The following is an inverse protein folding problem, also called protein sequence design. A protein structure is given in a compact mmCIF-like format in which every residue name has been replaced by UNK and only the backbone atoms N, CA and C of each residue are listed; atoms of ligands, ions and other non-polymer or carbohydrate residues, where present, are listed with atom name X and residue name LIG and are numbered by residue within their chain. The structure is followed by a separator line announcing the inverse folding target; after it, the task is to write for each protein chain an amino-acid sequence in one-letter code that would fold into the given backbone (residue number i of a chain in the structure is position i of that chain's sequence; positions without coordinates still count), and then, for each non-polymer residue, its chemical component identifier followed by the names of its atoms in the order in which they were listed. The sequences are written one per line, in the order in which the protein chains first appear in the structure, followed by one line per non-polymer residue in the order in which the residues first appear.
data_IF_553851807904
#
_entry.id   IF_553851807904
#
_cell.length_a   1.000
_cell.length_b   1.000
_cell.length_c   1.000
_cell.angle_alpha   90.00
_cell.angle_beta   90.00
_cell.angle_gamma   90.00
#
_symmetry.space_group_name_H-M   'P 1'
#
loop_
_entity.id
_entity.type
_entity.pdbx_description
1 polymer ?
#
# COMPACT_ATOMS: atom_id res chain seq x y z
N UNK A 1 53.83 53.02 43.82
CA UNK A 1 52.94 52.66 43.00
C UNK A 1 51.84 51.86 43.74
N UNK A 2 50.80 52.14 44.66
CA UNK A 2 50.28 51.29 45.46
C UNK A 2 48.86 52.09 45.52
N UNK A 3 47.95 51.22 44.85
CA UNK A 3 46.69 51.60 44.27
C UNK A 3 45.52 50.88 45.63
N UNK A 4 44.65 51.61 46.12
CA UNK A 4 44.13 51.35 47.70
C UNK A 4 42.58 51.00 47.01
N UNK A 5 42.03 49.76 47.14
CA UNK A 5 40.64 49.14 46.67
C UNK A 5 39.78 49.99 47.95
N UNK A 6 38.52 50.43 47.32
CA UNK A 6 37.39 51.08 47.69
C UNK A 6 36.43 49.71 47.58
N UNK A 7 35.84 49.77 48.62
CA UNK A 7 34.45 48.59 49.00
C UNK A 7 33.70 48.88 48.12
N UNK A 8 32.90 48.25 47.19
CA UNK A 8 31.64 48.34 46.63
C UNK A 8 30.42 48.23 47.55
N UNK A 9 29.37 49.13 47.78
CA UNK A 9 28.49 49.15 48.26
C UNK A 9 27.22 48.76 47.52
N UNK A 10 26.70 47.60 48.36
CA UNK A 10 25.99 47.11 47.80
C UNK A 10 24.48 46.77 48.27
N UNK A 11 24.18 48.36 48.01
CA UNK A 11 22.47 49.01 48.70
C UNK A 11 21.79 49.25 46.76
N UNK A 12 21.36 47.64 46.18
CA UNK A 12 20.36 47.67 45.30
C UNK A 12 19.13 47.62 45.88
N UNK A 13 17.97 48.67 45.90
CA UNK A 13 16.54 48.14 46.38
C UNK A 13 16.37 47.33 45.08
N UNK A 14 15.71 46.35 45.68
CA UNK A 14 14.67 45.07 45.05
C UNK A 14 13.47 46.22 44.47
N UNK A 15 13.17 46.73 42.97
CA UNK A 15 11.71 46.79 42.77
C UNK A 15 10.37 45.51 43.14
N UNK A 16 9.78 46.16 44.81
CA UNK A 16 8.29 45.70 44.71
C UNK A 16 8.01 45.60 43.89
N UNK A 17 7.81 43.69 43.06
CA UNK A 17 6.66 43.65 42.03
C UNK A 17 4.95 43.99 42.95
N UNK A 18 4.45 44.96 41.74
CA UNK A 18 3.42 45.18 41.80
C UNK A 18 2.17 43.85 42.30
N UNK A 19 1.47 43.33 43.16
CA UNK A 19 0.86 42.52 43.72
C UNK A 19 -0.55 42.50 42.32
N UNK A 20 -0.49 43.36 41.71
CA UNK A 20 -2.06 43.45 40.85
C UNK A 20 -2.10 42.93 39.37
N UNK A 21 -0.67 42.38 39.14
CA UNK A 21 -0.94 41.41 37.88
C UNK A 21 -1.35 40.14 37.72
N UNK A 22 -1.39 39.83 38.37
CA UNK A 22 -2.51 38.71 38.96
C UNK A 22 -3.34 38.50 38.01
N UNK A 23 -2.73 38.20 36.33
CA UNK A 23 -3.34 37.47 35.43
C UNK A 23 -4.32 36.92 35.92
N UNK A 24 -6.27 36.55 35.48
CA UNK A 24 -7.19 35.94 35.71
C UNK A 24 -6.62 34.71 35.67
N UNK A 25 -6.71 33.28 36.65
CA UNK A 25 -6.97 32.22 36.41
C UNK A 25 -7.42 31.73 35.03
N UNK A 26 -6.23 31.22 34.20
CA UNK A 26 -6.89 31.08 32.82
C UNK A 26 -7.38 29.86 33.05
N UNK A 27 -8.51 29.67 32.60
CA UNK A 27 -10.02 28.87 32.90
C UNK A 27 -9.22 27.36 32.78
N UNK A 28 -9.61 26.58 33.48
CA UNK A 28 -8.60 25.04 34.06
C UNK A 28 -9.08 24.30 32.58
N UNK A 29 -8.57 23.88 31.58
CA UNK A 29 -8.78 23.43 31.01
C UNK A 29 -10.30 22.56 30.96
N UNK A 30 -11.11 22.76 30.13
CA UNK A 30 -11.91 22.20 30.13
C UNK A 30 -12.09 20.87 29.79
N UNK A 31 -12.72 19.71 30.02
CA UNK A 31 -12.07 18.29 29.31
C UNK A 31 -12.75 18.19 28.53
N UNK A 32 -11.95 18.37 27.10
CA UNK A 32 -12.78 18.34 25.77
C UNK A 32 -12.69 16.70 25.26
N UNK A 33 -13.25 16.16 24.54
CA UNK A 33 -13.71 15.01 23.84
C UNK A 33 -12.29 15.03 23.04
N UNK A 34 -11.72 13.27 23.04
CA UNK A 34 -10.51 13.95 22.32
C UNK A 34 -11.12 13.81 20.58
N UNK A 35 -10.44 13.73 19.67
CA UNK A 35 -10.80 13.84 17.85
C UNK A 35 -11.13 12.73 17.72
N UNK A 36 -10.66 11.34 18.40
CA UNK A 36 -11.33 10.30 18.17
C UNK A 36 -12.68 10.17 18.61
N UNK A 37 -12.95 10.72 20.09
CA UNK A 37 -14.55 10.22 20.47
C UNK A 37 -15.38 11.36 19.74
N UNK A 38 -15.01 12.31 19.17
CA UNK A 38 -15.64 13.17 17.95
C UNK A 38 -15.77 13.08 16.57
N UNK A 39 -15.05 12.08 16.25
CA UNK A 39 -14.64 11.29 14.56
C UNK A 39 -15.87 10.02 15.50
N UNK A 40 -15.91 9.18 16.11
CA UNK A 40 -16.39 8.33 16.62
C UNK A 40 -18.02 8.58 16.74
N UNK A 41 -18.07 9.58 17.21
CA UNK A 41 -19.36 10.46 17.09
C UNK A 41 -20.25 10.88 15.87
N UNK A 42 -19.34 11.34 15.13
CA UNK A 42 -19.84 11.60 13.22
C UNK A 42 -20.22 10.22 12.94
N UNK A 43 -19.59 9.31 12.68
CA UNK A 43 -19.54 8.00 12.41
C UNK A 43 -20.77 7.18 13.34
N UNK A 44 -21.30 7.58 14.18
CA UNK A 44 -22.64 6.86 15.24
C UNK A 44 -21.64 5.51 15.49
N UNK A 45 -20.33 5.59 15.67
CA UNK A 45 -19.92 3.91 16.92
C UNK A 45 -19.57 3.94 18.09
N UNK A 46 -19.68 5.43 18.38
CA UNK A 46 -19.84 5.85 20.17
C UNK A 46 -21.13 4.54 21.02
N UNK A 47 -20.82 4.00 21.92
CA UNK A 47 -21.29 3.44 23.05
C UNK A 47 -22.97 4.52 23.53
N UNK A 48 -24.07 4.17 23.30
CA UNK A 48 -24.65 5.14 24.00
C UNK A 48 -24.98 6.15 24.75
N UNK A 49 -24.06 5.69 26.24
CA UNK A 49 -23.64 6.54 27.41
C UNK A 49 -22.82 7.86 26.62
N UNK A 50 -21.31 7.27 26.22
CA UNK A 50 -20.68 8.37 25.87
C UNK A 50 -20.91 9.31 24.37
N UNK A 51 -22.02 8.53 23.55
CA UNK A 51 -22.48 9.54 22.52
C UNK A 51 -23.43 10.60 23.43
N UNK A 52 -23.88 10.28 24.24
CA UNK A 52 -24.76 11.56 24.60
C UNK A 52 -24.23 12.06 25.82
N UNK A 53 -23.10 12.11 26.58
CA UNK A 53 -22.01 12.91 26.92
C UNK A 53 -21.09 13.70 26.09
N UNK A 54 -20.83 13.31 24.94
CA UNK A 54 -20.35 14.32 23.77
C UNK A 54 -21.51 14.86 23.41
N UNK A 55 -22.58 14.65 23.19
CA UNK A 55 -23.76 15.61 22.25
C UNK A 55 -24.20 16.61 22.91
N UNK A 56 -24.13 16.01 24.48
CA UNK A 56 -24.34 17.51 25.93
C UNK A 56 -23.11 18.59 25.52
N UNK A 57 -21.76 17.89 25.16
CA UNK A 57 -20.74 18.94 25.47
C UNK A 57 -21.02 19.71 23.94
N UNK A 58 -21.06 18.67 23.14
CA UNK A 58 -21.41 19.83 22.14
C UNK A 58 -22.57 20.98 22.02
N UNK A 59 -23.38 20.90 22.82
CA UNK A 59 -24.34 22.07 23.09
C UNK A 59 -24.19 23.39 23.62
N UNK A 60 -22.78 22.84 24.49
CA UNK A 60 -22.38 23.68 25.21
C UNK A 60 -21.00 23.96 24.82
N UNK A 61 -20.13 23.70 24.29
CA UNK A 61 -18.72 24.13 23.65
C UNK A 61 -18.63 24.27 22.46
N UNK A 62 -18.92 25.28 21.82
CA UNK A 62 -18.38 26.18 20.11
C UNK A 62 -16.97 25.60 19.80
N UNK A 63 -16.28 25.15 20.34
CA UNK A 63 -15.13 25.33 19.63
C UNK A 63 -15.12 23.58 19.48
N UNK A 64 -15.53 22.63 20.14
CA UNK A 64 -15.60 21.48 19.72
C UNK A 64 -16.87 21.15 18.45
N UNK A 65 -17.48 21.93 18.81
CA UNK A 65 -18.84 21.85 17.08
C UNK A 65 -18.01 22.21 15.53
N UNK A 66 -17.11 23.48 15.94
CA UNK A 66 -15.90 23.83 14.98
C UNK A 66 -15.00 22.63 14.54
N UNK A 67 -14.80 21.86 15.24
CA UNK A 67 -13.64 20.72 14.82
C UNK A 67 -14.85 19.80 14.79
N UNK A 68 -16.16 19.55 14.87
CA UNK A 68 -16.69 18.56 14.40
C UNK A 68 -16.87 18.82 12.80
N UNK A 69 -17.24 20.55 12.65
CA UNK A 69 -17.73 20.53 11.66
C UNK A 69 -16.51 20.24 10.35
N UNK A 70 -15.12 20.68 10.58
CA UNK A 70 -14.19 20.39 10.18
C UNK A 70 -13.97 19.27 9.50
N UNK A 71 -13.75 18.09 10.53
CA UNK A 71 -13.53 16.76 10.75
C UNK A 71 -14.85 16.01 9.59
N UNK A 72 -15.99 16.85 9.57
CA UNK A 72 -17.39 16.23 8.76
C UNK A 72 -16.85 16.42 7.50
N UNK A 73 -16.38 17.74 7.37
CA UNK A 73 -16.18 18.83 5.68
C UNK A 73 -15.05 17.71 5.08
N UNK A 74 -13.81 17.04 5.85
CA UNK A 74 -12.59 16.14 5.78
C UNK A 74 -13.36 15.01 4.98
N UNK A 75 -14.13 14.15 6.01
CA UNK A 75 -14.53 13.36 5.74
C UNK A 75 -16.01 13.03 4.45
N UNK A 76 -16.35 14.27 3.75
CA UNK A 76 -17.10 14.25 2.74
C UNK A 76 -16.55 14.85 1.52
N UNK A 77 -15.40 15.74 1.71
CA UNK A 77 -14.13 15.69 0.67
C UNK A 77 -13.80 14.18 0.24
N UNK A 78 -13.14 13.26 1.30
CA UNK A 78 -12.71 12.09 1.15
C UNK A 78 -13.71 10.99 -0.08
N UNK A 79 -15.21 11.44 0.81
CA UNK A 79 -15.93 10.26 0.15
C UNK A 79 -16.16 10.56 -1.74
N UNK A 80 -15.91 12.27 -1.35
CA UNK A 80 -16.13 12.39 -2.66
C UNK A 80 -14.74 12.12 -3.96
N UNK A 81 -14.07 12.63 -3.42
CA UNK A 81 -12.72 11.79 -4.14
C UNK A 81 -12.83 10.61 -4.17
N UNK A 82 -12.80 9.90 -3.45
CA UNK A 82 -13.34 8.41 -4.01
C UNK A 82 -14.08 7.90 -4.61
N UNK A 83 -15.54 8.58 -4.87
CA UNK A 83 -16.71 7.92 -5.58
C UNK A 83 -16.39 8.68 -7.20
N UNK A 84 -14.73 8.78 -7.37
CA UNK A 84 -14.61 9.09 -9.10
C UNK A 84 -13.95 8.04 -8.78
N UNK A 85 -13.66 7.17 -7.82
CA UNK A 85 -12.56 6.18 -8.66
C UNK A 85 -13.42 4.94 -8.52
N UNK A 86 -15.19 4.86 -7.77
CA UNK A 86 -15.76 4.08 -7.79
C UNK A 86 -16.94 4.08 -9.00
N UNK A 87 -16.29 5.06 -9.93
CA UNK A 87 -17.39 5.03 -11.31
C UNK A 87 -16.81 3.89 -12.27
N UNK A 88 -17.42 2.57 -12.66
CA UNK A 88 -17.09 1.39 -12.93
C UNK A 88 -16.40 1.93 -14.42
N UNK A 89 -15.31 1.59 -14.47
CA UNK A 89 -14.63 2.07 -15.52
C UNK A 89 -15.53 1.84 -16.87
N UNK A 90 -15.64 3.11 -17.92
CA UNK A 90 -16.81 2.65 -18.84
C UNK A 90 -16.28 1.20 -19.10
N UNK A 91 -17.09 0.08 -19.34
CA UNK A 91 -16.90 -1.31 -20.20
C UNK A 91 -15.83 -1.05 -21.67
N UNK A 92 -16.28 -0.06 -22.42
CA UNK A 92 -15.82 0.30 -23.65
C UNK A 92 -14.46 0.43 -23.63
N UNK A 93 -14.09 0.81 -22.15
CA UNK A 93 -12.54 2.01 -22.28
C UNK A 93 -11.46 1.04 -22.17
N UNK A 94 -11.58 -0.41 -21.82
CA UNK A 94 -10.33 -1.22 -21.63
C UNK A 94 -9.26 -1.62 -22.61
N UNK A 95 -10.59 -2.22 -23.71
CA UNK A 95 -10.35 -2.77 -24.94
C UNK A 95 -9.57 -1.82 -25.97
N UNK A 96 -10.40 -0.71 -25.95
CA UNK A 96 -9.93 0.48 -26.60
C UNK A 96 -8.74 1.33 -25.88
N UNK A 97 -8.05 1.55 -24.85
CA UNK A 97 -7.29 1.85 -24.16
C UNK A 97 -6.15 0.95 -24.64
N UNK A 98 -6.52 -0.76 -24.62
CA UNK A 98 -5.70 -1.66 -25.23
C UNK A 98 -4.81 -1.40 -26.71
N UNK A 99 -5.99 -1.01 -27.33
CA UNK A 99 -6.37 -0.83 -29.08
C UNK A 99 -5.06 0.39 -29.21
N UNK A 100 -5.67 1.38 -28.67
CA UNK A 100 -4.89 2.90 -28.78
C UNK A 100 -3.53 2.84 -28.16
N UNK A 101 -2.97 2.20 -26.88
CA UNK A 101 -1.77 2.02 -27.07
C UNK A 101 -0.58 1.05 -28.20
N UNK A 102 -1.35 -0.33 -28.07
CA UNK A 102 -0.97 -1.15 -29.49
C UNK A 102 -1.16 0.05 -30.65
N UNK A 103 -1.58 0.45 -31.09
CA UNK A 103 -1.67 1.51 -32.50
C UNK A 103 -0.39 2.50 -31.99
N UNK A 104 -0.41 3.27 -30.72
CA UNK A 104 0.66 4.31 -30.55
C UNK A 104 1.73 3.58 -30.82
N UNK A 105 2.26 1.87 -29.79
CA UNK A 105 3.50 1.28 -30.16
C UNK A 105 3.87 1.12 -31.50
N UNK A 106 2.69 0.78 -32.51
CA UNK A 106 2.93 0.21 -33.74
C UNK A 106 3.45 1.73 -34.76
N UNK A 107 2.90 2.79 -34.68
CA UNK A 107 3.15 4.03 -35.25
C UNK A 107 4.57 4.10 -34.45
N UNK A 108 4.99 4.31 -33.64
CA UNK A 108 6.61 4.36 -33.07
C UNK A 108 7.50 3.17 -33.55
N UNK A 109 7.09 2.34 -33.67
CA UNK A 109 7.74 1.13 -34.59
C UNK A 109 8.07 1.41 -36.13
N UNK A 110 7.83 2.41 -36.49
CA UNK A 110 8.12 2.81 -38.20
C UNK A 110 9.45 3.12 -38.15
N UNK A 111 10.39 2.01 -39.38
CA UNK A 111 11.90 1.90 -39.05
C UNK A 111 11.57 2.97 -39.99
N UNK A 112 12.32 3.96 -39.27
CA UNK A 112 12.85 5.60 -40.55
C UNK A 112 12.50 6.70 -40.15
N UNK A 113 12.16 7.27 -39.24
CA UNK A 113 12.08 8.16 -38.26
C UNK A 113 13.35 8.55 -37.60
N UNK A 114 14.10 9.22 -38.73
CA UNK A 114 15.57 9.73 -38.56
C UNK A 114 16.36 9.78 -37.21
N UNK A 115 17.62 8.93 -37.05
CA UNK A 115 18.54 9.65 -35.96
C UNK A 115 18.93 10.68 -35.55
N UNK A 116 18.20 11.63 -36.23
CA UNK A 116 18.44 13.24 -36.40
C UNK A 116 17.63 13.70 -34.74
N UNK A 117 16.87 13.14 -34.31
CA UNK A 117 15.80 13.41 -33.28
C UNK A 117 16.16 13.17 -32.02
N UNK A 118 16.76 12.02 -31.80
CA UNK A 118 17.11 11.95 -30.06
C UNK A 118 17.59 12.93 -29.49
N UNK A 119 18.52 13.89 -30.27
CA UNK A 119 19.01 14.74 -29.40
C UNK A 119 18.42 15.99 -29.17
N UNK A 120 17.48 16.03 -29.65
CA UNK A 120 16.53 17.21 -29.27
C UNK A 120 15.76 16.51 -28.14
N UNK A 121 15.01 16.00 -28.40
CA UNK A 121 14.27 14.95 -26.67
C UNK A 121 14.92 15.10 -25.10
N UNK A 122 16.00 14.84 -25.30
CA UNK A 122 17.16 14.70 -24.44
C UNK A 122 17.19 15.80 -23.68
N UNK A 123 17.19 17.35 -24.34
CA UNK A 123 17.67 18.64 -24.13
C UNK A 123 16.01 18.97 -23.21
N UNK A 124 15.08 19.03 -23.70
CA UNK A 124 13.62 19.25 -23.56
C UNK A 124 12.82 18.50 -21.91
N UNK A 125 13.68 17.24 -21.79
CA UNK A 125 13.20 16.57 -20.67
C UNK A 125 14.36 17.36 -19.18
N UNK A 126 15.59 17.65 -20.17
CA UNK A 126 16.30 18.12 -18.68
C UNK A 126 16.18 19.54 -18.59
N UNK A 127 15.62 20.28 -19.35
CA UNK A 127 15.05 21.55 -19.47
C UNK A 127 13.60 21.32 -18.53
N UNK A 128 12.60 20.76 -18.75
CA UNK A 128 11.24 20.44 -18.00
C UNK A 128 12.13 20.02 -16.52
N UNK A 129 13.16 19.38 -16.24
CA UNK A 129 12.55 18.35 -14.88
C UNK A 129 13.93 19.53 -14.14
N UNK A 130 14.66 21.29 -14.77
CA UNK A 130 14.94 22.08 -14.07
C UNK A 130 14.33 22.95 -13.61
N UNK A 131 13.34 22.90 -14.31
CA UNK A 131 12.10 23.94 -13.99
C UNK A 131 11.40 24.09 -12.82
N UNK A 132 10.60 22.98 -12.31
CA UNK A 132 10.24 22.13 -11.64
C UNK A 132 10.90 22.34 -10.38
N UNK A 133 12.23 22.41 -10.13
CA UNK A 133 12.62 22.10 -9.02
C UNK A 133 13.05 23.90 -8.22
N UNK A 134 12.73 25.01 -8.92
CA UNK A 134 13.25 26.03 -8.51
C UNK A 134 11.96 26.71 -8.01
N UNK A 135 10.95 25.96 -8.27
CA UNK A 135 9.21 26.77 -7.85
C UNK A 135 9.13 26.42 -6.63
N UNK A 136 8.98 27.49 -5.30
CA UNK A 136 8.50 27.23 -4.14
C UNK A 136 6.90 26.81 -3.94
N UNK A 137 6.93 25.44 -3.19
CA UNK A 137 4.77 25.02 -3.31
C UNK A 137 4.83 24.07 -3.85
N UNK A 138 5.83 23.32 -4.59
CA UNK A 138 5.74 21.96 -5.22
C UNK A 138 5.63 20.84 -4.33
N UNK A 139 4.13 20.12 -4.70
CA UNK A 139 4.34 19.14 -3.83
C UNK A 139 4.57 17.88 -3.89
N UNK A 140 5.09 17.65 -4.60
CA UNK A 140 6.35 16.89 -5.12
C UNK A 140 7.69 16.40 -4.01
N UNK A 141 7.63 17.63 -3.32
CA UNK A 141 9.12 17.87 -2.10
C UNK A 141 8.73 16.58 -0.98
N UNK A 142 7.40 17.16 -0.84
CA UNK A 142 6.53 15.95 0.39
C UNK A 142 6.94 14.15 0.21
N UNK A 143 6.75 13.86 -0.74
CA UNK A 143 6.80 12.30 -1.21
C UNK A 143 8.23 11.85 -1.15
N UNK A 144 9.08 12.48 -1.78
CA UNK A 144 10.94 12.11 -2.09
C UNK A 144 11.68 12.48 -0.09
N UNK A 145 10.88 13.08 0.77
CA UNK A 145 11.31 12.66 1.82
C UNK A 145 11.14 12.38 3.13
N UNK A 146 9.30 12.03 2.66
CA UNK A 146 8.63 11.78 3.81
C UNK A 146 9.33 10.24 3.84
N UNK A 147 10.16 9.83 4.09
CA UNK A 147 10.42 8.30 4.78
C UNK A 147 11.19 8.45 5.39
N UNK A 148 10.48 7.99 7.07
CA UNK A 148 11.04 7.15 7.85
C UNK A 148 9.64 7.93 8.80
N UNK A 149 8.87 7.82 8.74
CA UNK A 149 7.46 7.43 10.20
C UNK A 149 6.97 6.03 9.60
N UNK A 150 7.08 5.92 11.24
CA UNK A 150 5.83 4.08 11.22
C UNK A 150 4.56 4.33 10.78
N UNK A 151 4.40 4.30 9.01
CA UNK A 151 2.89 3.93 8.80
C UNK A 151 2.41 2.93 8.93
N UNK A 152 1.92 2.07 10.16
CA UNK A 152 1.07 1.65 10.34
C UNK A 152 0.49 0.81 9.71
N UNK A 153 0.18 0.13 8.58
CA UNK A 153 -0.60 -0.54 7.91
C UNK A 153 -1.80 -0.50 8.57
N UNK A 154 -2.81 -0.27 8.64
CA UNK A 154 -4.33 -0.85 8.70
C UNK A 154 -4.77 -2.17 7.62
N UNK A 155 -3.90 -3.11 8.38
CA UNK A 155 -4.54 -4.88 8.09
C UNK A 155 -6.71 -4.61 8.29
N UNK A 156 -6.17 -4.84 6.54
CA UNK A 156 -8.00 -4.83 6.28
C UNK A 156 -8.36 -6.28 7.12
N UNK A 157 -9.05 -6.24 8.15
CA UNK A 157 -9.67 -7.36 8.88
C UNK A 157 -10.48 -8.60 7.80
N UNK A 158 -9.84 -9.79 7.47
CA UNK A 158 -10.36 -11.08 6.57
C UNK A 158 -11.49 -11.04 6.31
N UNK A 159 -12.42 -10.81 5.02
CA UNK A 159 -13.64 -11.39 5.25
C UNK A 159 -13.66 -13.04 5.79
N UNK A 160 -14.48 -13.42 6.84
CA UNK A 160 -14.32 -14.74 7.57
C UNK A 160 -14.96 -15.73 6.26
N UNK A 161 -13.83 -16.62 5.41
CA UNK A 161 -14.25 -17.63 4.51
C UNK A 161 -13.45 -18.55 5.21
N UNK A 162 -14.76 -19.40 5.92
CA UNK A 162 -14.14 -20.85 6.32
C UNK A 162 -12.92 -21.30 7.09
N UNK A 163 -13.58 -21.33 8.43
CA UNK A 163 -12.15 -22.00 9.52
C UNK A 163 -10.84 -22.61 9.03
N UNK A 164 -10.41 -21.50 8.15
CA UNK A 164 -8.52 -21.67 8.07
C UNK A 164 -8.12 -21.30 8.28
N UNK A 165 -6.70 -21.50 8.25
CA UNK A 165 -5.89 -20.59 8.92
C UNK A 165 -5.83 -19.50 7.80
N UNK A 166 -5.49 -18.11 8.49
CA UNK A 166 -5.44 -16.83 8.30
C UNK A 166 -4.24 -16.80 6.54
N UNK A 167 -4.89 -16.49 6.02
CA UNK A 167 -3.95 -16.28 4.41
C UNK A 167 -3.56 -15.29 4.23
N UNK A 168 -2.23 -14.74 4.46
CA UNK A 168 -2.18 -13.26 3.27
C UNK A 168 -2.03 -13.31 2.17
N UNK A 169 -2.24 -12.17 1.13
CA UNK A 169 -2.90 -12.06 -0.27
C UNK A 169 -2.18 -10.89 -0.78
N UNK A 170 -1.85 -10.86 -1.80
CA UNK A 170 -0.83 -9.60 -2.94
C UNK A 170 -1.56 -9.89 -4.23
N UNK A 171 -2.54 -8.10 -5.05
CA UNK A 171 -2.57 -8.39 -5.85
C UNK A 171 -2.32 -7.74 -7.07
N UNK A 172 -1.45 -8.47 -8.42
CA UNK A 172 -0.97 -7.60 -9.37
C UNK A 172 -1.58 -7.55 -10.36
N UNK A 173 -1.19 -6.77 -11.26
CA UNK A 173 -1.13 -6.29 -12.45
C UNK A 173 -0.20 -6.74 -13.02
N UNK A 174 -0.63 -7.15 -14.31
CA UNK A 174 0.62 -7.21 -15.58
C UNK A 174 1.40 -5.94 -15.76
N UNK A 175 3.00 -6.28 -16.14
CA UNK A 175 3.77 -5.30 -16.69
C UNK A 175 3.93 -5.80 -18.16
N UNK A 176 3.96 -4.74 -18.87
CA UNK A 176 4.20 -5.03 -20.88
C UNK A 176 3.23 -6.69 -21.13
N UNK A 177 2.07 -6.95 -20.42
CA UNK A 177 1.70 -8.50 -20.78
C UNK A 177 1.83 -9.19 -19.71
N UNK A 178 2.77 -9.11 -18.79
CA UNK A 178 3.40 -9.83 -18.21
C UNK A 178 4.02 -10.05 -16.85
N UNK A 179 3.36 -11.21 -15.73
CA UNK A 179 3.71 -11.24 -14.51
C UNK A 179 4.95 -12.07 -14.19
N UNK A 180 5.99 -11.88 -13.31
CA UNK A 180 6.61 -13.40 -13.10
C UNK A 180 6.65 -13.29 -11.21
N UNK A 181 6.52 -14.66 -11.09
CA UNK A 181 6.56 -15.07 -9.52
C UNK A 181 7.71 -16.19 -9.29
N UNK A 182 8.26 -15.48 -8.52
CA UNK A 182 9.54 -16.33 -7.98
C UNK A 182 9.66 -17.22 -6.86
N UNK A 183 9.50 -18.05 -6.66
CA UNK A 183 9.88 -19.12 -5.26
C UNK A 183 11.10 -19.29 -5.05
N UNK A 184 11.14 -18.07 -4.13
CA UNK A 184 12.90 -17.88 -3.67
C UNK A 184 13.29 -18.70 -2.45
N UNK A 185 14.01 -19.81 -2.74
CA UNK A 185 14.29 -20.46 -1.31
C UNK A 185 13.01 -21.38 -1.09
N UNK A 186 12.26 -21.75 -1.72
CA UNK A 186 11.34 -22.81 -1.10
C UNK A 186 11.23 -23.95 -1.15
N UNK A 187 11.04 -24.67 0.01
CA UNK A 187 11.22 -25.89 -0.14
C UNK A 187 10.63 -27.00 -0.49
N UNK A 188 11.56 -28.25 -0.61
CA UNK A 188 10.79 -29.36 -1.91
C UNK A 188 9.82 -30.07 -1.19
N UNK A 189 9.05 -30.77 -2.07
CA UNK A 189 7.57 -31.12 -1.96
C UNK A 189 6.90 -30.44 -1.59
N UNK A 190 6.64 -28.76 -1.67
CA UNK A 190 5.92 -27.77 -1.08
C UNK A 190 4.80 -27.68 -2.43
N UNK A 191 3.30 -27.60 -2.31
CA UNK A 191 2.61 -27.89 -3.09
C UNK A 191 2.14 -25.80 -3.90
N UNK A 192 1.95 -25.63 -5.08
CA UNK A 192 1.74 -24.97 -5.35
C UNK A 192 0.44 -24.72 -6.37
N UNK A 193 -0.62 -24.35 -6.36
CA UNK A 193 -1.64 -24.58 -7.13
C UNK A 193 -2.10 -23.22 -7.74
N UNK A 194 -2.16 -23.33 -8.81
CA UNK A 194 -2.08 -22.16 -10.32
C UNK A 194 -3.89 -22.68 -10.37
N UNK A 195 -4.34 -21.74 -10.41
CA UNK A 195 -6.22 -21.51 -10.50
C UNK A 195 -6.10 -20.02 -11.83
N UNK A 196 -7.30 -20.38 -12.31
CA UNK A 196 -7.72 -19.24 -13.39
C UNK A 196 -9.40 -18.80 -12.63
N UNK A 197 -9.13 -17.61 -12.48
CA UNK A 197 -10.04 -16.78 -11.78
C UNK A 197 -10.77 -15.98 -12.64
N UNK A 198 -11.84 -15.10 -11.93
CA UNK A 198 -12.40 -13.86 -12.09
C UNK A 198 -11.21 -13.23 -11.48
N UNK A 199 -11.49 -11.22 -12.45
CA UNK A 199 -10.82 -10.52 -11.39
C UNK A 199 -9.72 -9.77 -12.75
N UNK A 200 -8.99 -8.89 -12.59
CA UNK A 200 -8.12 -7.63 -13.22
C UNK A 200 -6.85 -7.76 -13.52
N UNK A 201 -6.32 -9.07 -12.72
CA UNK A 201 -4.64 -9.10 -12.78
C UNK A 201 -4.68 -11.06 -11.86
N UNK A 202 -3.18 -10.92 -11.03
CA UNK A 202 -2.78 -12.26 -10.34
C UNK A 202 -3.18 -11.71 -8.75
N UNK A 203 -3.62 -12.97 -8.37
CA UNK A 203 -3.40 -12.99 -6.63
C UNK A 203 -2.50 -14.26 -6.12
N UNK A 204 -1.49 -13.71 -5.56
CA UNK A 204 -1.36 -14.66 -5.01
C UNK A 204 -1.56 -14.81 -3.21
N UNK A 205 -1.94 -15.74 -2.96
CA UNK A 205 -2.18 -16.02 -1.75
C UNK A 205 -0.93 -16.96 -0.94
N UNK A 206 -0.96 -16.78 0.59
CA UNK A 206 0.22 -17.54 1.00
C UNK A 206 -0.30 -17.45 2.74
N UNK A 207 0.16 -18.32 3.32
CA UNK A 207 0.30 -18.48 4.85
C UNK A 207 0.38 -16.64 5.35
N UNK A 208 0.01 -16.45 6.31
CA UNK A 208 -0.30 -15.23 6.85
C UNK A 208 0.97 -14.54 6.95
N UNK A 209 1.63 -15.32 7.82
CA UNK A 209 3.89 -15.07 8.18
C UNK A 209 4.15 -15.02 6.77
N UNK A 210 4.06 -15.51 5.36
CA UNK A 210 4.45 -14.99 4.20
C UNK A 210 4.62 -13.70 3.70
N UNK A 211 6.05 -13.61 3.64
CA UNK A 211 6.35 -12.01 3.13
C UNK A 211 6.14 -11.91 2.11
N UNK A 212 6.22 -10.54 1.15
CA UNK A 212 6.04 -10.66 -0.38
C UNK A 212 7.24 -9.43 -0.49
N UNK A 213 8.05 -10.25 -1.92
CA UNK A 213 8.92 -8.97 -2.48
C UNK A 213 8.13 -8.36 -3.79
N UNK A 214 7.74 -7.22 -4.47
CA UNK A 214 7.22 -6.84 -5.07
C UNK A 214 8.51 -6.45 -6.26
N UNK A 215 8.47 -6.36 -7.16
CA UNK A 215 9.20 -5.88 -8.36
C UNK A 215 8.36 -5.32 -9.52
N UNK A 216 9.50 -4.72 -10.26
CA UNK A 216 8.97 -4.09 -12.06
C UNK A 216 8.26 -5.80 -13.12
N UNK A 217 6.95 -6.24 -13.05
CA UNK A 217 6.65 -7.24 -13.09
C UNK A 217 6.81 -8.19 -12.57
N UNK A 218 7.23 -8.20 -10.84
CA UNK A 218 8.13 -9.32 -10.56
C UNK A 218 7.67 -9.21 -9.57
N UNK A 219 6.93 -10.98 -8.48
CA UNK A 219 6.65 -10.48 -7.18
C UNK A 219 7.74 -12.27 -6.72
N UNK A 220 8.44 -11.80 -5.79
CA UNK A 220 8.94 -13.15 -4.90
C UNK A 220 8.68 -13.67 -4.15
N UNK A 221 8.46 -14.36 -3.39
CA UNK A 221 7.79 -15.06 -2.27
C UNK A 221 8.79 -16.37 -2.05
N UNK A 222 9.36 -15.61 -0.70
CA UNK A 222 10.44 -15.97 -0.06
C UNK A 222 9.81 -17.31 0.69
N UNK A 223 10.94 -18.71 0.69
CA UNK A 223 10.00 -20.11 1.10
C UNK A 223 10.49 -20.19 2.96
N UNK A 224 11.88 -19.40 3.32
CA UNK A 224 12.36 -19.33 4.45
C UNK A 224 11.02 -19.50 5.75
N UNK A 225 10.13 -18.36 5.63
CA UNK A 225 9.30 -18.18 6.62
C UNK A 225 7.98 -18.80 6.74
N UNK A 226 7.82 -20.42 5.83
CA UNK A 226 6.24 -21.36 6.07
C UNK A 226 6.78 -22.19 7.21
N UNK A 227 5.48 -21.87 8.02
CA UNK A 227 5.53 -22.78 8.62
C UNK A 227 5.79 -24.11 8.49
N UNK A 228 6.77 -25.43 9.34
CA UNK A 228 6.74 -26.52 8.88
C UNK A 228 4.91 -27.28 8.89
N UNK A 229 5.25 -27.88 7.61
CA UNK A 229 3.59 -28.37 7.30
C UNK A 229 3.28 -29.71 8.53
N UNK A 230 2.17 -29.08 8.73
CA UNK A 230 1.41 -29.93 9.90
C UNK A 230 1.64 -32.09 9.43
N UNK A 231 2.32 -32.12 10.36
CA UNK A 231 2.97 -33.96 10.61
C UNK A 231 1.95 -34.94 9.98
N UNK A 232 0.38 -34.73 10.37
CA UNK A 232 -0.63 -35.36 9.72
C UNK A 232 -1.30 -34.85 8.76
N UNK A 233 -0.94 -34.89 6.87
CA UNK A 233 -1.98 -34.62 6.10
C UNK A 233 -3.54 -34.83 6.77
N UNK A 234 -4.30 -33.52 6.74
CA UNK A 234 -5.19 -33.73 7.26
C UNK A 234 -6.11 -33.22 5.82
N UNK A 235 -6.54 -34.52 5.43
CA UNK A 235 -7.20 -34.91 4.44
C UNK A 235 -7.92 -33.49 3.65
N UNK A 236 -7.22 -33.20 2.20
CA UNK A 236 -7.67 -32.12 1.69
C UNK A 236 -6.50 -30.51 2.28
N UNK A 237 -5.25 -30.87 2.15
CA UNK A 237 -4.51 -30.10 2.49
C UNK A 237 -4.25 -28.83 1.79
N UNK A 238 -4.40 -27.71 2.17
CA UNK A 238 -4.59 -26.86 1.55
C UNK A 238 -2.61 -26.18 1.20
N UNK A 239 -2.67 -25.83 -0.79
CA UNK A 239 -1.66 -25.50 -1.07
C UNK A 239 -1.09 -24.34 -0.36
N UNK A 240 0.21 -24.44 0.14
CA UNK A 240 1.37 -23.69 0.97
C UNK A 240 1.10 -22.24 -0.43
N UNK A 241 0.72 -22.35 -1.58
CA UNK A 241 0.99 -21.21 -2.57
C UNK A 241 -0.60 -21.34 -3.19
N UNK A 242 -1.13 -20.49 -3.16
CA UNK A 242 -2.30 -20.23 -4.11
C UNK A 242 -1.76 -18.97 -5.49
N UNK A 243 -2.32 -19.31 -6.64
CA UNK A 243 -1.86 -17.99 -7.39
C UNK A 243 -3.14 -18.15 -8.38
N UNK A 244 -4.01 -17.13 -8.19
CA UNK A 244 -5.14 -16.86 -8.83
C UNK A 244 -4.54 -16.06 -10.19
N UNK A 245 -5.30 -16.44 -11.29
CA UNK A 245 -4.60 -15.79 -12.68
C UNK A 245 -6.12 -15.33 -13.20
N UNK A 246 -6.68 -13.97 -13.44
CA UNK A 246 -7.67 -13.38 -13.98
C UNK A 246 -7.87 -14.00 -15.49
N UNK A 247 -8.68 -14.39 -16.39
CA UNK A 247 -8.89 -14.84 -17.51
C UNK A 247 -8.52 -13.46 -18.40
N UNK A 248 -7.37 -13.58 -18.68
CA UNK A 248 -6.95 -12.33 -20.08
C UNK A 248 -5.85 -12.65 -20.85
N UNK A 249 -5.16 -11.71 -21.39
CA UNK A 249 -3.98 -11.95 -22.63
C UNK A 249 -3.08 -12.24 -21.91
N UNK A 250 -2.59 -11.46 -21.07
CA UNK A 250 -1.18 -11.97 -19.77
C UNK A 250 -0.80 -13.17 -19.84
N UNK A 251 0.25 -13.03 -19.43
CA UNK A 251 1.56 -14.24 -19.51
C UNK A 251 1.99 -14.01 -17.96
N UNK A 252 2.17 -15.41 -17.27
CA UNK A 252 2.51 -15.34 -15.76
C UNK A 252 2.90 -16.78 -15.96
N UNK A 253 4.13 -16.57 -15.48
CA UNK A 253 5.90 -17.01 -15.45
C UNK A 253 5.52 -17.80 -13.98
N UNK A 254 5.79 -19.00 -13.44
CA UNK A 254 6.05 -19.72 -12.15
C UNK A 254 7.14 -20.41 -12.00
N UNK A 255 8.45 -19.57 -11.51
CA UNK A 255 9.92 -19.84 -11.64
C UNK A 255 9.93 -20.55 -9.66
N UNK A 256 11.45 -21.70 -10.13
CA UNK A 256 12.09 -21.71 -8.54
C UNK A 256 13.69 -21.59 -9.08
N UNK A 257 14.43 -20.42 -8.71
CA UNK A 257 15.25 -19.87 -9.22
C UNK A 257 15.72 -19.75 -11.08
N UNK A 258 16.61 -20.20 -11.69
CA UNK A 258 16.11 -20.33 -13.13
C UNK A 258 15.83 -21.60 -13.41
N UNK A 259 15.07 -21.93 -12.71
CA UNK A 259 13.88 -23.41 -13.38
C UNK A 259 12.83 -22.62 -13.55
N UNK A 260 11.44 -22.93 -14.48
CA UNK A 260 10.46 -22.34 -15.25
C UNK A 260 9.80 -23.70 -14.25
N UNK A 261 8.94 -23.73 -13.92
CA UNK A 261 7.91 -24.50 -13.14
C UNK A 261 6.52 -24.13 -13.90
N UNK A 262 5.90 -23.17 -14.26
CA UNK A 262 4.86 -23.29 -15.49
C UNK A 262 4.51 -22.12 -15.91
N UNK A 263 4.12 -21.74 -16.87
CA UNK A 263 3.55 -20.84 -17.66
C UNK A 263 2.08 -20.95 -18.11
N UNK A 264 1.21 -19.82 -17.75
CA UNK A 264 0.22 -19.55 -18.14
C UNK A 264 0.07 -18.78 -19.09
N UNK A 265 -0.43 -18.78 -20.14
CA UNK A 265 -1.12 -18.09 -21.00
C UNK A 265 -2.15 -18.08 -21.97
N UNK A 266 -2.88 -17.21 -22.26
CA UNK A 266 -4.25 -17.41 -22.64
C UNK A 266 -5.35 -18.60 -22.71
N UNK A 267 -5.29 -18.44 -21.39
CA UNK A 267 -6.10 -19.76 -20.97
C UNK A 267 -5.34 -20.66 -20.80
N UNK A 268 -4.04 -20.87 -21.13
CA UNK A 268 -3.99 -22.10 -21.08
C UNK A 268 -2.51 -22.74 -20.17
N UNK A 269 -2.32 -23.81 -19.05
CA UNK A 269 -0.50 -24.28 -18.38
C UNK A 269 -0.09 -25.14 -19.25
N UNK A 270 1.41 -24.31 -19.80
CA UNK A 270 2.60 -25.07 -19.84
C UNK A 270 3.32 -25.79 -18.95
N UNK A 271 3.52 -26.52 -18.61
CA UNK A 271 4.44 -27.35 -17.41
C UNK A 271 5.98 -27.09 -17.91
N UNK A 272 6.56 -26.47 -17.33
CA UNK A 272 8.31 -26.87 -17.39
C UNK A 272 8.51 -28.48 -17.68
N UNK A 273 9.70 -28.57 -17.96
CA UNK A 273 10.28 -29.47 -18.36
C UNK A 273 10.69 -30.58 -17.19
N UNK A 274 9.89 -31.69 -17.24
CA UNK A 274 10.54 -32.47 -15.44
C UNK A 274 9.20 -32.43 -14.77
N UNK A 275 8.33 -31.12 -14.55
CA UNK A 275 7.21 -30.93 -14.07
C UNK A 275 6.08 -31.66 -13.90
N UNK A 276 5.50 -32.45 -12.81
CA UNK A 276 4.74 -33.16 -12.72
C UNK A 276 3.68 -32.31 -12.25
N UNK A 277 1.97 -32.64 -12.65
CA UNK A 277 1.05 -31.28 -11.79
C UNK A 277 -0.08 -32.51 -11.93
N UNK A 278 -0.79 -31.84 -11.36
CA UNK A 278 -2.32 -32.52 -11.04
C UNK A 278 -3.24 -31.54 -11.56
N UNK A 279 -4.21 -32.20 -12.57
CA UNK A 279 -4.85 -30.79 -12.98
C UNK A 279 -6.10 -30.93 -11.96
N UNK A 280 -6.52 -29.76 -12.09
CA UNK A 280 -7.70 -29.10 -11.37
C UNK A 280 -9.22 -28.72 -12.53
N UNK A 281 -9.91 -28.53 -11.86
CA UNK A 281 -11.60 -27.92 -12.75
C UNK A 281 -10.66 -26.88 -13.19
N UNK A 282 -10.16 -25.70 -12.43
CA UNK A 282 -9.82 -24.64 -12.80
C UNK A 282 -8.39 -23.93 -12.79
N UNK A 283 -7.40 -25.08 -12.68
CA UNK A 283 -5.94 -25.18 -12.85
C UNK A 283 -5.09 -26.27 -12.86
N UNK A 284 -3.93 -25.80 -11.98
CA UNK A 284 -3.25 -26.99 -12.05
C UNK A 284 -2.44 -27.24 -10.64
N UNK A 285 -2.36 -28.22 -10.21
CA UNK A 285 -1.36 -27.96 -8.77
C UNK A 285 -0.41 -29.22 -8.80
N UNK A 286 0.99 -28.57 -8.43
CA UNK A 286 2.08 -29.16 -8.63
C UNK A 286 2.70 -28.98 -7.31
N UNK A 287 4.30 -29.89 -6.88
CA UNK A 287 4.79 -29.91 -5.95
C UNK A 287 6.35 -28.94 -6.58
N UNK A 288 7.03 -28.50 -5.43
CA UNK A 288 8.03 -27.78 -6.07
C UNK A 288 9.16 -29.00 -6.10
N UNK A 289 9.97 -29.17 -7.63
CA UNK A 289 10.99 -30.24 -7.26
C UNK A 289 12.33 -29.48 -6.96
N UNK A 290 12.81 -30.80 -6.36
CA UNK A 290 14.47 -30.60 -6.06
C UNK A 290 15.20 -29.34 -6.91
N UNK A 291 16.16 -29.07 -6.29
CA UNK A 291 16.46 -28.23 -6.12
C UNK A 291 17.81 -28.33 -7.35
N UNK A 292 18.06 -28.79 -8.39
CA UNK A 292 19.60 -29.34 -9.07
C UNK A 292 20.76 -28.27 -8.41
N UNK A 293 21.23 -28.98 -7.74
CA UNK A 293 22.96 -28.09 -7.53
C UNK A 293 24.05 -28.21 -8.76
#
# INVERSE_FOLDING_TARGET
MTQHELPFDESGDEPTSRPDDASPPEPEPEDHPDEGDLQAWIDGELEPARAREVGVHLELCSSCRVVVEDLGDRARSTTRALAVLDRPAPEAGVDQARWNVRRRRLASRRPGASRRGVAAAAVLVLLAAGAAAALPGSPLRGFLWDDSGDREVRTLEPTATEAGLPRAGLALGYRDGRLEVELDGWPEGRTVELRSGEGAGVEVESWAQTGFRTGAGRVTVPGALLPEPPSEPTGGDPADLVIRIASGPGEVLVRSGSRLLVRWSGGSFQLGEGIQADPLSDGVRLQVPEARQ
#
